data_IF_077623844631
#
_entry.id   IF_077623844631
#
_cell.length_a   1.000
_cell.length_b   1.000
_cell.length_c   1.000
_cell.angle_alpha   90.00
_cell.angle_beta   90.00
_cell.angle_gamma   90.00
#
_symmetry.space_group_name_H-M   'P 1'
#
loop_
_entity.id
_entity.type
_entity.pdbx_description
1 polymer ?
#
# COMPACT_ATOMS: atom_id res chain seq x y z
N UNK A 1 -4.51 29.50 -38.04
CA UNK A 1 -6.11 28.83 -37.86
C UNK A 1 -6.77 29.16 -37.11
N UNK A 2 -8.12 29.59 -37.01
CA UNK A 2 -8.74 29.89 -36.29
C UNK A 2 -8.59 29.30 -34.91
N UNK A 3 -7.96 30.06 -33.87
CA UNK A 3 -8.72 29.55 -32.35
C UNK A 3 -10.29 30.36 -31.38
N UNK A 4 -10.57 30.36 -32.60
CA UNK A 4 -12.33 31.08 -32.44
C UNK A 4 -13.09 30.05 -31.62
N UNK A 5 -13.03 29.22 -31.48
CA UNK A 5 -13.67 27.72 -31.02
C UNK A 5 -13.09 27.12 -29.86
N UNK A 6 -12.17 27.48 -29.54
CA UNK A 6 -11.18 26.59 -28.17
C UNK A 6 -11.64 26.64 -26.66
N UNK A 7 -12.75 26.96 -26.40
CA UNK A 7 -13.12 26.38 -25.30
C UNK A 7 -13.11 24.83 -24.54
N UNK A 8 -12.86 25.25 -23.28
CA UNK A 8 -12.40 23.57 -22.11
C UNK A 8 -14.34 23.14 -23.05
N UNK A 9 -13.94 21.69 -23.10
CA UNK A 9 -15.34 20.83 -23.08
C UNK A 9 -16.00 20.40 -21.88
N UNK A 10 -15.40 20.55 -20.60
CA UNK A 10 -15.47 20.55 -19.29
C UNK A 10 -14.62 21.34 -18.24
N UNK A 11 -15.12 21.57 -16.98
CA UNK A 11 -14.29 21.83 -15.81
C UNK A 11 -13.05 21.46 -16.26
N UNK A 12 -11.92 22.71 -15.55
CA UNK A 12 -10.43 22.28 -15.46
C UNK A 12 -10.15 20.93 -14.40
N UNK A 13 -9.36 20.09 -14.49
CA UNK A 13 -8.98 19.04 -13.44
C UNK A 13 -9.17 19.63 -11.78
N UNK A 14 -9.26 19.27 -10.88
CA UNK A 14 -9.23 19.80 -9.66
C UNK A 14 -7.75 20.59 -9.36
N UNK A 15 -6.52 19.18 -9.54
CA UNK A 15 -5.51 19.98 -9.51
C UNK A 15 -4.68 21.07 -10.36
N UNK A 16 -5.37 21.18 -11.16
CA UNK A 16 -4.93 22.37 -12.36
C UNK A 16 -5.80 23.65 -12.04
N UNK A 17 -6.81 23.18 -11.50
CA UNK A 17 -7.65 24.32 -11.06
C UNK A 17 -7.33 24.89 -9.58
N UNK A 18 -7.06 23.98 -8.87
CA UNK A 18 -5.74 24.28 -7.82
C UNK A 18 -4.48 25.19 -7.52
N UNK A 19 -3.88 24.82 -8.68
CA UNK A 19 -2.11 25.09 -9.15
C UNK A 19 -2.96 26.53 -9.67
N UNK A 20 -3.75 26.77 -10.56
CA UNK A 20 -4.00 28.03 -11.45
C UNK A 20 -4.27 29.03 -10.03
N UNK A 21 -5.38 28.74 -9.57
CA UNK A 21 -5.57 29.28 -8.01
C UNK A 21 -4.60 30.00 -7.28
N UNK A 22 -3.39 28.98 -6.79
CA UNK A 22 -2.51 29.37 -5.88
C UNK A 22 -1.43 30.26 -6.64
N UNK A 23 -1.15 30.19 -8.01
CA UNK A 23 -0.77 31.16 -8.60
C UNK A 23 -1.05 32.47 -8.50
N UNK A 24 -2.66 32.65 -8.56
CA UNK A 24 -3.23 33.77 -8.79
C UNK A 24 -3.79 34.17 -7.60
N UNK A 25 -3.55 33.52 -6.17
CA UNK A 25 -3.11 33.99 -4.95
C UNK A 25 -1.99 34.67 -4.78
N UNK A 26 -0.96 34.43 -4.82
CA UNK A 26 0.60 34.86 -5.21
C UNK A 26 0.68 36.28 -5.71
N UNK A 27 0.16 36.72 -6.84
CA UNK A 27 0.41 37.27 -7.48
C UNK A 27 -0.74 38.67 -6.92
N UNK A 28 -2.37 38.13 -6.67
CA UNK A 28 -2.66 39.05 -6.19
C UNK A 28 -3.01 39.36 -4.78
N UNK A 29 -1.12 39.37 -4.49
CA UNK A 29 -0.47 38.90 -3.27
C UNK A 29 0.27 40.48 -3.26
N UNK A 30 0.69 40.62 -4.53
CA UNK A 30 2.12 41.61 -5.19
C UNK A 30 1.17 42.80 -5.34
N UNK A 31 -0.07 42.67 -6.39
CA UNK A 31 -0.30 43.73 -6.81
C UNK A 31 -0.87 44.76 -5.41
N UNK A 32 -0.81 46.34 -6.49
CA UNK A 32 -1.12 47.15 -5.89
C UNK A 32 -2.50 47.26 -5.62
N UNK A 33 -3.31 48.07 -4.23
CA UNK A 33 -4.61 48.22 -4.43
C UNK A 33 -5.44 48.47 -5.23
N UNK A 34 -5.31 49.72 -5.96
CA UNK A 34 -5.60 50.51 -7.18
C UNK A 34 -5.68 49.23 -8.32
N UNK A 35 -5.03 48.21 -8.61
CA UNK A 35 -4.71 47.21 -9.83
C UNK A 35 -5.67 45.74 -9.02
N UNK A 36 -6.06 45.98 -7.81
CA UNK A 36 -7.11 44.64 -7.33
C UNK A 36 -8.53 44.50 -8.42
N UNK A 37 -8.61 43.44 -8.38
CA UNK A 37 -10.06 43.30 -9.47
C UNK A 37 -11.04 43.59 -7.95
N UNK A 38 -12.28 44.29 -8.24
CA UNK A 38 -13.13 44.49 -7.34
C UNK A 38 -13.49 43.21 -6.35
N UNK A 39 -14.07 42.51 -7.15
CA UNK A 39 -14.66 40.90 -6.24
C UNK A 39 -13.35 40.25 -5.10
N UNK A 40 -12.37 40.75 -6.10
CA UNK A 40 -10.81 39.91 -5.10
C UNK A 40 -10.29 41.12 -3.97
N UNK A 41 -10.98 42.17 -3.88
CA UNK A 41 -10.35 42.68 -2.94
C UNK A 41 -10.46 42.60 -0.86
N UNK A 42 -11.69 41.56 -0.91
CA UNK A 42 -11.76 41.13 0.42
C UNK A 42 -10.73 39.89 0.24
N UNK A 43 -10.27 39.06 -0.41
CA UNK A 43 -9.01 38.06 -0.60
C UNK A 43 -7.77 38.42 -0.79
N UNK A 44 -7.62 39.46 -1.28
CA UNK A 44 -6.03 40.39 -1.55
C UNK A 44 -5.63 41.00 -0.17
N UNK A 45 -6.88 40.29 0.78
CA UNK A 45 -6.65 41.15 2.35
C UNK A 45 -5.95 40.17 2.86
N UNK A 46 -6.43 38.87 2.62
CA UNK A 46 -5.86 37.56 3.31
C UNK A 46 -4.67 37.21 3.89
N UNK A 47 -3.85 36.69 4.39
CA UNK A 47 -3.03 36.45 4.93
C UNK A 47 -2.62 35.43 3.66
N UNK A 48 -1.21 35.54 3.22
CA UNK A 48 -0.53 34.88 2.24
C UNK A 48 -1.08 33.53 2.10
N UNK A 49 -0.51 32.51 3.03
CA UNK A 49 -0.98 31.29 3.13
C UNK A 49 -2.43 30.66 2.89
N UNK A 50 -3.24 31.88 3.37
CA UNK A 50 -4.63 31.38 3.21
C UNK A 50 -5.30 31.82 2.16
N UNK A 51 -4.74 32.81 1.25
CA UNK A 51 -5.66 33.44 0.36
C UNK A 51 -6.43 32.28 -0.83
N UNK A 52 -5.41 31.44 -1.45
CA UNK A 52 -6.10 30.31 -2.18
C UNK A 52 -7.15 29.49 -1.73
N UNK A 53 -6.47 28.77 -0.43
CA UNK A 53 -7.92 28.07 0.41
C UNK A 53 -9.23 28.66 0.38
N UNK A 54 -8.62 29.70 1.11
CA UNK A 54 -10.39 30.51 1.64
C UNK A 54 -11.07 31.40 0.36
N UNK A 55 -10.15 32.42 -0.53
CA UNK A 55 -10.51 32.55 -2.03
C UNK A 55 -10.56 32.04 -3.01
N UNK A 56 -10.54 30.49 -2.94
CA UNK A 56 -10.09 29.66 -4.58
C UNK A 56 -11.53 30.27 -5.29
N UNK A 57 -12.89 30.14 -4.97
CA UNK A 57 -13.84 30.05 -5.49
C UNK A 57 -13.85 31.44 -6.41
N UNK A 58 -13.97 32.75 -5.80
CA UNK A 58 -13.40 33.86 -5.91
C UNK A 58 -12.27 34.28 -7.06
N UNK A 59 -11.44 34.11 -7.01
CA UNK A 59 -10.09 33.62 -7.59
C UNK A 59 -10.12 32.72 -8.82
N UNK A 60 -10.71 31.40 -8.97
CA UNK A 60 -11.06 31.19 -10.11
C UNK A 60 -12.23 31.92 -11.03
N UNK A 61 -13.63 31.88 -10.33
CA UNK A 61 -14.25 32.84 -11.29
C UNK A 61 -13.65 33.90 -11.67
N UNK A 62 -12.77 34.72 -11.15
CA UNK A 62 -11.96 35.92 -11.44
C UNK A 62 -11.36 35.36 -12.85
N UNK A 63 -10.61 34.59 -12.80
CA UNK A 63 -9.37 34.02 -13.60
C UNK A 63 -10.09 33.45 -14.94
N UNK A 64 -11.50 32.70 -15.15
CA UNK A 64 -12.07 32.77 -15.69
C UNK A 64 -13.03 33.87 -16.57
N UNK A 65 -13.59 34.94 -15.78
CA UNK A 65 -14.45 36.01 -16.30
C UNK A 65 -13.43 37.33 -16.59
N UNK A 66 -12.22 37.26 -16.35
CA UNK A 66 -11.49 38.55 -16.48
C UNK A 66 -10.07 38.41 -16.83
N UNK A 67 -10.57 38.61 -18.35
CA UNK A 67 -9.13 38.31 -19.23
C UNK A 67 -7.66 39.48 -18.81
N UNK A 68 -8.41 40.43 -18.16
CA UNK A 68 -6.83 41.40 -18.03
C UNK A 68 -6.55 41.07 -16.37
N UNK A 69 -7.15 40.71 -15.44
CA UNK A 69 -6.50 39.43 -14.40
C UNK A 69 -5.51 37.96 -14.74
N UNK A 70 -6.48 37.68 -15.79
CA UNK A 70 -5.58 36.02 -16.06
C UNK A 70 -4.40 36.46 -16.96
N UNK A 71 -4.52 37.37 -17.53
CA UNK A 71 -2.94 38.14 -18.68
C UNK A 71 -1.69 38.46 -17.03
N UNK A 72 -2.23 39.40 -16.60
CA UNK A 72 -1.10 39.60 -15.43
C UNK A 72 -0.79 38.11 -14.79
N UNK A 73 -1.27 37.30 -14.02
CA UNK A 73 -0.95 36.45 -13.52
C UNK A 73 -0.79 35.29 -14.71
N UNK A 74 -1.14 35.19 -15.98
CA UNK A 74 0.05 35.35 -17.10
C UNK A 74 1.40 35.38 -17.28
N UNK A 75 1.36 36.61 -17.18
CA UNK A 75 2.85 37.29 -17.37
C UNK A 75 3.90 37.16 -16.31
N UNK A 76 2.97 37.16 -14.90
CA UNK A 76 3.74 36.42 -13.79
C UNK A 76 4.46 34.92 -13.91
N UNK A 77 3.70 34.09 -14.81
CA UNK A 77 4.00 32.84 -15.09
C UNK A 77 4.98 32.95 -15.90
N UNK A 78 5.18 33.83 -16.87
CA UNK A 78 5.87 33.77 -17.91
C UNK A 78 7.35 34.35 -17.71
N UNK A 79 7.13 35.18 -16.46
CA UNK A 79 8.68 35.57 -16.06
C UNK A 79 9.25 34.38 -14.57
N UNK A 80 8.56 33.37 -14.26
CA UNK A 80 8.80 32.47 -13.64
C UNK A 80 9.63 31.22 -14.43
N UNK A 81 8.94 31.04 -15.72
CA UNK A 81 8.99 30.07 -16.22
C UNK A 81 8.98 30.16 -17.80
N UNK A 82 10.14 30.94 -18.32
CA UNK A 82 10.17 31.57 -19.35
C UNK A 82 10.02 30.70 -20.54
N UNK A 83 11.36 29.59 -20.26
CA UNK A 83 11.05 28.45 -21.48
C UNK A 83 9.87 27.44 -22.07
N UNK A 84 9.13 27.17 -20.45
CA UNK A 84 7.88 26.66 -20.88
C UNK A 84 7.26 26.80 -21.28
N UNK A 85 6.52 28.82 -21.25
CA UNK A 85 5.40 29.26 -22.08
C UNK A 85 6.33 30.03 -23.77
N UNK A 86 7.21 29.92 -23.76
CA UNK A 86 8.04 29.88 -25.26
C UNK A 86 7.41 28.24 -25.74
N UNK A 87 8.28 27.38 -25.66
CA UNK A 87 7.70 26.16 -25.99
C UNK A 87 6.26 26.25 -26.11
N UNK A 88 5.27 26.31 -25.17
CA UNK A 88 3.89 26.13 -25.50
C UNK A 88 3.19 27.19 -26.44
N UNK A 89 3.94 27.83 -26.87
CA UNK A 89 3.53 28.88 -27.63
C UNK A 89 4.15 28.47 -29.29
N UNK A 90 4.81 27.50 -28.94
CA UNK A 90 5.55 26.86 -30.38
C UNK A 90 4.61 25.32 -30.15
N UNK A 91 3.73 25.02 -29.78
CA UNK A 91 2.65 24.19 -29.45
C UNK A 91 3.79 23.05 -29.23
N UNK A 92 4.29 22.56 -28.57
CA UNK A 92 5.58 21.93 -27.94
C UNK A 92 5.67 21.94 -26.37
N UNK A 93 4.94 20.80 -25.86
CA UNK A 93 4.99 20.36 -24.39
C UNK A 93 6.77 19.09 -24.15
N UNK A 94 7.43 20.49 -23.19
CA UNK A 94 8.69 19.62 -23.16
C UNK A 94 8.24 18.22 -22.12
N UNK A 95 9.37 16.98 -22.69
CA UNK A 95 9.14 15.85 -22.72
C UNK A 95 9.30 15.86 -21.14
N UNK A 96 9.87 16.58 -20.25
CA UNK A 96 10.24 16.27 -18.62
C UNK A 96 8.93 17.15 -17.83
N UNK A 97 8.26 18.03 -18.49
CA UNK A 97 7.23 18.82 -17.66
C UNK A 97 6.29 18.31 -16.87
N UNK A 98 5.49 18.90 -16.05
CA UNK A 98 4.62 18.07 -15.01
C UNK A 98 3.06 18.28 -15.75
N UNK A 99 2.53 17.83 -15.65
CA UNK A 99 1.15 17.85 -16.59
C UNK A 99 0.66 18.88 -15.92
N UNK A 100 0.27 18.74 -14.65
CA UNK A 100 -0.41 19.93 -14.12
C UNK A 100 0.48 21.56 -14.33
N UNK A 101 1.48 21.72 -14.04
CA UNK A 101 1.75 22.74 -15.01
C UNK A 101 1.89 23.23 -16.24
N UNK A 102 2.53 22.63 -16.84
CA UNK A 102 1.60 22.40 -18.26
C UNK A 102 0.36 22.87 -18.57
N UNK A 103 -0.92 22.26 -17.75
CA UNK A 103 -2.15 22.46 -18.19
C UNK A 103 -2.50 23.74 -17.49
N UNK A 104 -1.93 24.23 -16.21
CA UNK A 104 -2.16 25.76 -16.15
C UNK A 104 -1.47 26.94 -16.52
N UNK A 105 -0.46 26.44 -17.01
CA UNK A 105 0.28 27.47 -18.21
C UNK A 105 -0.55 27.50 -19.51
N UNK A 106 -0.81 26.90 -20.05
CA UNK A 106 -2.00 26.87 -20.93
C UNK A 106 -3.04 27.47 -20.85
N UNK A 107 -3.66 27.54 -19.59
CA UNK A 107 -4.68 27.51 -19.29
C UNK A 107 -4.68 29.30 -18.77
N UNK A 108 -3.43 29.64 -18.59
CA UNK A 108 -3.35 30.88 -18.37
C UNK A 108 -3.07 32.04 -20.01
N UNK A 109 -2.07 31.46 -20.13
CA UNK A 109 -1.23 32.03 -21.53
C UNK A 109 -1.98 32.29 -23.03
N UNK A 110 -3.19 30.66 -22.98
CA UNK A 110 -3.96 30.58 -24.10
C UNK A 110 -3.52 30.32 -25.23
N UNK A 111 -1.92 29.90 -25.63
CA UNK A 111 -1.49 29.87 -26.81
C UNK A 111 -2.53 28.53 -27.65
N UNK A 112 -2.39 28.96 -29.00
CA UNK A 112 -3.17 27.88 -29.92
C UNK A 112 -3.11 26.37 -29.42
N UNK A 113 -4.36 25.86 -28.98
CA UNK A 113 -4.04 24.31 -28.76
C UNK A 113 -4.29 24.28 -27.15
N UNK A 114 -4.37 25.39 -26.54
CA UNK A 114 -4.25 24.75 -25.15
C UNK A 114 -5.27 24.32 -24.53
N UNK A 115 -6.54 24.29 -24.98
CA UNK A 115 -7.38 23.36 -24.53
C UNK A 115 -7.20 21.46 -24.32
N UNK A 116 -6.31 21.24 -25.74
CA UNK A 116 -5.63 19.96 -25.90
C UNK A 116 -4.48 19.80 -24.98
N UNK A 117 -3.91 20.95 -24.86
CA UNK A 117 -2.97 20.64 -23.61
C UNK A 117 -3.48 20.15 -22.13
N UNK A 118 -4.32 20.64 -22.21
CA UNK A 118 -5.39 21.00 -20.52
C UNK A 118 -5.53 19.62 -20.79
N UNK A 119 -6.48 18.84 -21.98
CA UNK A 119 -6.86 17.56 -21.62
C UNK A 119 -6.15 16.82 -22.06
N UNK A 120 -5.29 16.51 -22.60
CA UNK A 120 -3.40 15.78 -22.15
C UNK A 120 -3.82 15.40 -20.74
N UNK A 121 -3.22 16.27 -20.04
CA UNK A 121 -2.92 16.57 -18.75
C UNK A 121 -3.95 15.63 -17.44
N UNK A 122 -5.14 15.90 -18.05
CA UNK A 122 -6.54 15.33 -17.54
C UNK A 122 -6.11 13.78 -17.53
N UNK A 123 -6.54 13.39 -18.83
CA UNK A 123 -5.52 11.87 -19.60
C UNK A 123 -4.99 11.20 -18.60
N UNK A 124 -3.50 11.98 -18.29
CA UNK A 124 -2.15 11.36 -17.78
C UNK A 124 -2.69 11.51 -15.89
N UNK A 125 -3.55 12.78 -15.48
CA UNK A 125 -4.05 13.02 -13.92
C UNK A 125 -5.31 11.56 -14.14
N UNK A 126 -5.88 11.28 -14.40
CA UNK A 126 -7.12 9.73 -14.55
C UNK A 126 -5.83 8.61 -14.95
N UNK A 127 -5.12 8.63 -15.24
CA UNK A 127 -4.26 7.14 -15.45
C UNK A 127 -3.43 6.83 -14.22
N UNK A 128 -2.82 8.70 -13.84
CA UNK A 128 -2.15 8.21 -12.30
C UNK A 128 -3.26 7.53 -11.05
N UNK A 129 -4.58 8.38 -11.25
CA UNK A 129 -5.20 8.13 -10.35
C UNK A 129 -5.57 6.33 -10.48
N UNK A 130 -5.65 6.68 -11.14
CA UNK A 130 -6.20 4.85 -11.57
C UNK A 130 -5.26 3.46 -11.60
N UNK A 131 -3.88 4.15 -11.29
CA UNK A 131 -2.65 3.48 -10.93
C UNK A 131 -2.56 3.10 -9.53
N UNK A 132 -2.52 4.49 -8.99
CA UNK A 132 -2.40 4.71 -7.26
C UNK A 132 -3.74 3.60 -6.98
N UNK A 133 -4.93 4.04 -7.29
CA UNK A 133 -5.96 2.94 -6.81
C UNK A 133 -5.94 1.20 -6.84
N UNK A 134 -5.27 0.79 -8.16
CA UNK A 134 -4.86 -0.52 -8.23
C UNK A 134 -3.56 -0.81 -7.58
N UNK A 135 -2.57 -0.25 -7.21
CA UNK A 135 -1.68 -0.48 -6.28
C UNK A 135 -1.81 -0.40 -4.97
N UNK A 136 -3.18 0.63 -4.84
CA UNK A 136 -3.63 0.22 -3.30
C UNK A 136 -3.95 -0.94 -2.94
N UNK A 137 -5.15 -1.41 -4.04
CA UNK A 137 -5.76 -2.39 -4.15
C UNK A 137 -4.77 -3.86 -4.00
N UNK A 138 -3.91 -3.68 -4.78
CA UNK A 138 -3.16 -4.87 -4.84
C UNK A 138 -2.18 -4.88 -3.34
N UNK A 139 -1.52 -4.01 -2.80
CA UNK A 139 -0.81 -3.85 -1.11
C UNK A 139 -2.11 -3.84 -0.17
N UNK A 140 -3.24 -3.98 -0.71
CA UNK A 140 -4.73 -4.23 0.35
C UNK A 140 -4.69 -6.02 0.03
N UNK A 141 -4.66 -6.36 -1.11
CA UNK A 141 -4.68 -8.22 -0.94
C UNK A 141 -3.03 -8.72 -0.26
N UNK A 142 -1.69 -8.25 -1.21
CA UNK A 142 -0.82 -8.82 -0.09
C UNK A 142 -0.79 -8.34 1.18
N UNK A 143 -1.50 -7.66 1.91
CA UNK A 143 -1.21 -7.34 3.70
C UNK A 143 -2.76 -8.50 4.11
N UNK A 144 -3.56 -8.61 3.10
CA UNK A 144 -4.53 -9.35 3.72
C UNK A 144 -3.66 -11.55 3.88
N UNK A 145 -3.32 -11.96 2.39
CA UNK A 145 -2.80 -12.56 2.14
C UNK A 145 -1.57 -12.92 3.34
N UNK A 146 -0.76 -12.06 3.40
CA UNK A 146 0.61 -12.06 4.65
C UNK A 146 -0.27 -12.19 5.96
N UNK A 147 -1.41 -11.71 6.36
CA UNK A 147 -2.12 -11.83 8.02
C UNK A 147 -2.81 -13.29 7.45
N UNK A 148 -3.13 -13.89 6.82
CA UNK A 148 -3.54 -15.37 6.50
C UNK A 148 -2.39 -16.74 6.56
N UNK A 149 -1.33 -15.77 5.81
CA UNK A 149 0.06 -16.77 6.18
C UNK A 149 0.34 -17.14 7.17
N UNK A 150 0.08 -16.19 8.10
CA UNK A 150 0.97 -15.60 9.68
C UNK A 150 -0.30 -16.51 10.18
N UNK A 151 -1.42 -16.53 10.22
CA UNK A 151 -1.99 -17.32 11.17
C UNK A 151 -2.19 -18.75 10.76
N UNK A 152 -1.93 -19.11 9.25
CA UNK A 152 -1.84 -20.54 9.10
C UNK A 152 -0.41 -20.97 9.70
N UNK A 153 0.25 -20.49 9.35
CA UNK A 153 2.23 -20.66 10.26
C UNK A 153 1.33 -20.97 11.50
N UNK A 154 1.14 -19.87 12.59
CA UNK A 154 1.08 -20.17 13.58
C UNK A 154 0.03 -20.87 14.11
N UNK A 155 -0.97 -21.65 13.29
CA UNK A 155 -1.57 -22.19 14.00
C UNK A 155 -1.21 -24.13 13.43
N UNK A 156 -0.10 -24.18 12.44
CA UNK A 156 0.74 -25.19 11.81
C UNK A 156 1.73 -25.78 12.88
N UNK A 157 2.11 -24.48 13.70
CA UNK A 157 3.32 -24.49 14.42
C UNK A 157 2.45 -25.45 15.76
N UNK A 158 1.60 -24.66 16.39
CA UNK A 158 1.19 -24.84 17.70
C UNK A 158 0.46 -26.34 17.44
N UNK A 159 -0.07 -27.13 16.39
CA UNK A 159 -0.52 -28.22 15.57
C UNK A 159 0.47 -29.19 15.86
N UNK A 160 1.84 -28.78 15.40
CA UNK A 160 3.34 -29.86 15.34
C UNK A 160 3.75 -29.50 16.50
N UNK A 161 3.57 -28.74 17.45
CA UNK A 161 4.02 -28.79 19.18
C UNK A 161 3.04 -29.83 20.18
N UNK A 162 1.83 -30.29 19.58
CA UNK A 162 0.86 -30.97 20.53
C UNK A 162 1.25 -32.29 19.93
N UNK A 163 1.40 -32.36 18.20
CA UNK A 163 1.84 -33.73 17.97
C UNK A 163 3.01 -34.31 18.92
N UNK A 164 3.96 -33.33 18.93
CA UNK A 164 5.69 -33.69 19.33
C UNK A 164 5.03 -34.08 20.93
N UNK A 165 4.28 -33.26 21.42
CA UNK A 165 3.64 -33.61 22.76
C UNK A 165 3.38 -34.78 23.53
N UNK A 166 2.54 -35.38 22.32
CA UNK A 166 1.56 -36.44 22.63
C UNK A 166 3.25 -37.84 21.92
N UNK A 167 3.83 -37.49 21.22
CA UNK A 167 4.46 -38.50 20.81
C UNK A 167 5.43 -38.46 21.97
N UNK A 168 6.16 -38.04 22.81
CA UNK A 168 6.98 -38.07 23.75
C UNK A 168 6.39 -38.59 24.99
N UNK A 169 4.86 -38.20 24.99
CA UNK A 169 4.23 -39.02 26.06
C UNK A 169 4.18 -40.40 25.37
N UNK A 170 3.70 -40.52 24.37
CA UNK A 170 3.49 -42.10 24.00
C UNK A 170 4.40 -42.87 23.93
N UNK A 171 6.08 -42.12 24.12
CA UNK A 171 7.62 -42.64 24.37
C UNK A 171 7.89 -43.43 25.43
N UNK A 172 7.35 -42.23 26.57
CA UNK A 172 7.69 -42.39 27.96
C UNK A 172 6.88 -43.95 27.81
N UNK A 173 5.45 -44.14 27.80
CA UNK A 173 4.81 -45.16 28.60
C UNK A 173 5.09 -46.50 27.61
N UNK A 174 5.41 -45.75 26.69
CA UNK A 174 6.33 -47.63 25.60
C UNK A 174 7.51 -47.92 26.78
N UNK A 175 8.30 -47.01 26.76
CA UNK A 175 8.96 -46.94 27.56
C UNK A 175 9.12 -48.02 29.18
N UNK A 176 7.93 -47.48 30.21
CA UNK A 176 7.70 -48.06 30.95
C UNK A 176 6.98 -49.36 30.57
N UNK A 177 6.52 -49.84 29.86
CA UNK A 177 5.74 -51.00 29.39
C UNK A 177 6.95 -51.99 28.81
N UNK A 178 7.82 -52.09 28.02
CA UNK A 178 8.82 -52.61 27.59
C UNK A 178 9.65 -53.03 29.12
N UNK A 179 9.87 -52.04 29.75
CA UNK A 179 10.49 -52.49 31.11
C UNK A 179 9.68 -53.00 31.83
N UNK A 180 8.49 -52.89 32.10
CA UNK A 180 7.09 -54.12 33.04
C UNK A 180 7.06 -55.78 32.32
N UNK A 181 7.47 -55.37 30.60
CA UNK A 181 7.33 -56.30 29.44
C UNK A 181 8.70 -57.35 30.21
N UNK A 182 9.91 -57.31 30.35
CA UNK A 182 11.23 -57.96 30.14
C UNK A 182 11.30 -57.88 32.12
N UNK A 183 10.85 -57.17 33.04
CA UNK A 183 11.17 -57.62 34.19
C UNK A 183 9.77 -59.17 34.46
N UNK A 184 8.80 -58.84 33.97
CA UNK A 184 8.00 -59.97 33.87
C UNK A 184 8.75 -61.68 32.92
N UNK A 185 9.23 -61.29 31.83
CA UNK A 185 9.79 -62.07 31.07
C UNK A 185 10.79 -62.93 31.95
N UNK A 186 11.74 -62.05 32.90
CA UNK A 186 12.94 -62.59 33.31
C UNK A 186 12.59 -63.24 35.07
N UNK A 187 11.15 -63.02 35.16
CA UNK A 187 10.70 -63.31 36.15
C UNK A 187 10.23 -64.77 35.96
N UNK A 188 9.37 -64.65 34.56
CA UNK A 188 8.76 -66.02 34.02
C UNK A 188 9.94 -66.97 34.04
N UNK A 189 11.42 -67.02 33.48
CA UNK A 189 12.67 -67.36 33.11
C UNK A 189 12.88 -68.41 34.19
N UNK A 190 12.99 -67.36 35.26
CA UNK A 190 12.99 -67.78 36.63
C UNK A 190 12.47 -69.08 37.48
N UNK A 191 11.20 -68.31 36.75
CA UNK A 191 10.10 -69.77 37.75
C UNK A 191 10.21 -71.04 37.12
N UNK A 192 10.73 -70.82 35.28
CA UNK A 192 10.46 -72.25 34.99
C UNK A 192 11.94 -72.73 35.38
N UNK A 193 13.08 -72.02 35.55
CA UNK A 193 14.08 -72.88 35.80
C UNK A 193 13.94 -73.23 36.96
N UNK A 194 13.03 -72.85 38.18
CA UNK A 194 12.95 -73.42 39.50
C UNK A 194 12.36 -74.42 39.55
N UNK A 195 11.32 -74.94 38.75
CA UNK A 195 10.55 -75.88 38.16
C UNK A 195 11.08 -76.85 37.73
N UNK A 196 12.10 -76.63 36.82
CA UNK A 196 12.75 -77.34 36.17
C UNK A 196 13.76 -78.17 36.84
N UNK A 197 14.46 -77.32 37.65
CA UNK A 197 15.04 -77.83 38.99
C UNK A 197 14.70 -78.67 40.14
N UNK A 198 13.35 -78.02 40.55
CA UNK A 198 12.65 -79.12 41.10
C UNK A 198 12.13 -80.65 40.05
N UNK A 199 11.82 -80.69 39.19
CA UNK A 199 11.33 -81.37 38.85
C UNK A 199 12.55 -82.80 38.32
N UNK A 200 13.75 -81.87 38.46
CA UNK A 200 15.29 -82.83 38.47
C UNK A 200 15.60 -83.52 39.51
N UNK A 201 15.26 -82.83 40.30
CA UNK A 201 15.90 -83.21 41.79
C UNK A 201 14.29 -84.35 42.05
N UNK A 202 13.45 -83.92 41.85
CA UNK A 202 12.32 -85.10 42.12
C UNK A 202 12.37 -86.30 41.58
N UNK A 203 13.12 -86.62 40.34
CA UNK A 203 13.40 -87.62 39.70
C UNK A 203 14.24 -88.18 39.98
N UNK A 204 15.54 -87.67 40.85
CA UNK A 204 16.94 -88.16 41.00
C UNK A 204 16.47 -88.63 42.28
N UNK A 205 15.53 -88.32 43.27
CA UNK A 205 14.96 -89.12 44.57
C UNK A 205 14.24 -89.89 44.53
N UNK A 206 13.09 -89.88 43.44
CA UNK A 206 12.68 -90.96 42.88
C UNK A 206 13.54 -92.66 42.20
N UNK A 207 15.03 -92.02 41.44
CA UNK A 207 15.27 -92.89 40.93
C UNK A 207 16.28 -93.54 41.78
N UNK A 208 16.78 -92.99 43.10
CA UNK A 208 17.69 -93.03 44.47
C UNK A 208 16.79 -94.33 45.35
N UNK A 209 15.33 -93.75 45.48
CA UNK A 209 14.95 -94.90 46.36
C UNK A 209 14.48 -95.99 45.64
N UNK A 210 14.18 -96.54 43.74
CA UNK A 210 14.41 -97.30 43.64
C UNK A 210 15.28 -98.21 43.31
N UNK A 211 16.54 -97.49 43.79
CA UNK A 211 18.10 -98.44 43.76
C UNK A 211 18.54 -98.98 45.11
N UNK A 212 17.66 -98.84 46.25
CA UNK A 212 17.56 -99.02 47.72
C UNK A 212 16.51 -99.94 47.94
N UNK A 213 15.68 -100.77 47.02
CA UNK A 213 14.75 -101.35 47.34
C UNK A 213 14.94 -102.75 46.58
#
# INVERSE_FOLDING_TARGET
MSSAGEGLSRPLPEQVRTHVVELAAQVLGTMPAAGVPAPLRAVAKFEPRKRARLGSAPIAAQLENDKKFRELVAEALTQAWPELVASLAEETIPPAAEPVLVAAAAYLTRPPGWAGMVELAREDLDQAAALDTQREQAEGRLKEQLAQQRTAAKEEVDRVREQLKAARAENTDLRRKLHDARERAKAAEQRAGELEAATADARARVAGAGAAA
#
